data_IF_259552002413
#
_entry.id   IF_259552002413
#
_cell.length_a   1.000
_cell.length_b   1.000
_cell.length_c   1.000
_cell.angle_alpha   90.00
_cell.angle_beta   90.00
_cell.angle_gamma   90.00
#
_symmetry.space_group_name_H-M   'P 1'
#
loop_
_entity.id
_entity.type
_entity.pdbx_description
1 polymer ?
#
# COMPACT_ATOMS: atom_id res chain seq x y z
N UNK A 1 28.09 -64.47 22.30
CA UNK A 1 26.78 -63.49 22.83
C UNK A 1 27.38 -62.18 22.17
N UNK A 2 27.11 -61.61 21.51
CA UNK A 2 27.69 -60.49 20.73
C UNK A 2 26.50 -58.87 20.66
N UNK A 3 27.13 -58.01 22.07
CA UNK A 3 26.20 -57.12 22.34
C UNK A 3 26.55 -56.33 21.03
N UNK A 4 24.97 -56.01 20.68
CA UNK A 4 25.12 -54.13 19.57
C UNK A 4 24.45 -53.68 20.59
N UNK A 5 25.14 -52.41 20.58
CA UNK A 5 24.48 -51.09 21.13
C UNK A 5 24.02 -50.48 20.04
N UNK A 6 22.37 -50.48 20.37
CA UNK A 6 22.16 -49.28 18.79
C UNK A 6 21.84 -47.91 19.73
N UNK A 7 23.11 -47.32 18.78
CA UNK A 7 22.96 -45.56 19.59
C UNK A 7 21.70 -45.06 18.66
N UNK A 8 21.06 -44.18 19.47
CA UNK A 8 20.18 -43.44 18.92
C UNK A 8 20.20 -42.29 18.77
N UNK A 9 20.51 -41.90 17.62
CA UNK A 9 20.75 -40.35 17.12
C UNK A 9 19.54 -39.66 17.35
N UNK A 10 19.09 -38.80 18.41
CA UNK A 10 18.59 -38.04 18.77
C UNK A 10 18.37 -36.83 17.73
N UNK A 11 17.84 -36.62 16.78
CA UNK A 11 17.67 -35.37 15.86
C UNK A 11 17.01 -34.43 16.29
N UNK A 12 17.68 -33.26 17.09
CA UNK A 12 17.18 -31.95 17.99
C UNK A 12 16.87 -30.80 16.32
N UNK A 13 15.74 -31.25 16.22
CA UNK A 13 15.13 -30.15 15.46
C UNK A 13 15.00 -28.62 15.92
N UNK A 14 15.97 -27.77 16.03
CA UNK A 14 15.64 -26.24 16.35
C UNK A 14 14.92 -25.98 15.48
N UNK A 15 13.10 -25.64 15.82
CA UNK A 15 12.57 -25.44 14.94
C UNK A 15 12.72 -23.54 15.87
N UNK A 16 13.00 -22.88 14.33
CA UNK A 16 13.48 -21.36 15.01
C UNK A 16 12.05 -21.09 15.10
N UNK A 17 11.76 -20.36 16.15
CA UNK A 17 10.56 -20.12 16.29
C UNK A 17 10.93 -17.98 15.79
N UNK A 18 10.07 -18.19 14.46
CA UNK A 18 10.27 -16.98 13.60
C UNK A 18 9.97 -15.89 14.56
N UNK A 19 9.97 -14.59 15.03
CA UNK A 19 9.84 -13.78 16.34
C UNK A 19 8.45 -13.29 15.79
N UNK A 20 7.34 -13.93 16.43
CA UNK A 20 6.18 -13.49 16.27
C UNK A 20 6.27 -12.19 17.26
N UNK A 21 6.17 -11.07 16.71
CA UNK A 21 6.41 -9.75 17.90
C UNK A 21 4.86 -10.14 18.46
N UNK A 22 5.74 -10.25 20.23
CA UNK A 22 4.45 -10.46 21.14
C UNK A 22 3.57 -9.41 21.15
N UNK A 23 2.37 -9.50 21.53
CA UNK A 23 1.07 -9.08 21.20
C UNK A 23 1.36 -8.54 22.51
N UNK A 24 1.90 -9.11 23.66
CA UNK A 24 2.10 -8.40 25.29
C UNK A 24 3.59 -7.36 24.95
N UNK A 25 2.51 -6.10 25.49
CA UNK A 25 3.86 -4.90 25.88
C UNK A 25 4.07 -5.37 26.96
N UNK A 26 3.58 -6.08 28.13
CA UNK A 26 4.64 -6.17 29.21
C UNK A 26 5.58 -7.41 29.10
N UNK A 27 5.70 -7.75 28.71
CA UNK A 27 7.00 -8.87 27.75
C UNK A 27 8.66 -7.86 27.47
N UNK A 28 9.68 -8.50 27.87
CA UNK A 28 10.88 -7.54 26.93
C UNK A 28 10.85 -8.01 25.85
N UNK A 29 10.97 -7.12 24.97
CA UNK A 29 11.12 -7.38 23.50
C UNK A 29 12.82 -7.38 22.97
N UNK A 30 12.75 -8.15 22.36
CA UNK A 30 14.10 -8.27 21.72
C UNK A 30 14.90 -7.19 21.10
N UNK A 31 16.29 -6.76 21.03
CA UNK A 31 17.17 -6.05 19.81
C UNK A 31 17.10 -4.32 21.00
N UNK A 32 17.41 -3.20 19.98
CA UNK A 32 17.71 -2.19 20.79
C UNK A 32 16.80 -0.98 19.82
N UNK A 33 16.18 -0.20 20.24
CA UNK A 33 15.67 0.92 19.54
C UNK A 33 16.12 2.20 19.29
N UNK A 34 16.23 2.46 17.63
CA UNK A 34 17.19 3.57 17.53
C UNK A 34 16.12 4.57 17.07
N UNK A 35 16.24 5.54 16.46
CA UNK A 35 15.41 7.20 16.00
C UNK A 35 15.91 7.90 15.16
N UNK A 36 15.35 8.28 14.03
CA UNK A 36 16.19 9.24 13.41
C UNK A 36 14.86 10.32 13.24
N UNK A 37 14.95 11.47 13.77
CA UNK A 37 13.62 12.26 13.45
C UNK A 37 14.49 13.82 13.34
N UNK A 38 14.40 14.51 12.63
CA UNK A 38 14.30 16.15 11.55
C UNK A 38 13.38 16.95 11.72
N UNK A 39 13.50 18.15 11.96
CA UNK A 39 12.61 19.11 11.18
C UNK A 39 13.10 20.31 10.57
N UNK A 40 12.88 20.92 9.36
CA UNK A 40 13.61 21.98 9.13
C UNK A 40 13.20 22.26 7.68
N UNK A 41 13.86 23.19 6.85
CA UNK A 41 13.53 23.33 5.24
C UNK A 41 14.65 22.29 5.11
N UNK A 42 13.80 22.10 3.69
CA UNK A 42 14.00 21.02 3.00
C UNK A 42 13.66 21.60 1.77
N UNK A 43 14.83 21.65 0.81
CA UNK A 43 15.31 21.96 -0.74
C UNK A 43 15.38 20.45 -1.61
N UNK A 44 14.79 20.22 -2.37
CA UNK A 44 15.52 19.40 -3.49
C UNK A 44 14.83 19.52 -4.89
N UNK A 45 16.33 20.20 -5.18
CA UNK A 45 16.34 20.30 -6.94
C UNK A 45 15.79 19.42 -8.06
N UNK A 46 15.00 19.55 -9.23
CA UNK A 46 14.74 18.74 -9.85
C UNK A 46 15.83 17.36 -10.33
N UNK A 47 14.61 15.89 -9.84
CA UNK A 47 16.32 14.84 -10.14
C UNK A 47 16.91 14.62 -9.14
N UNK A 48 16.85 15.23 -7.95
CA UNK A 48 17.26 14.65 -6.47
C UNK A 48 17.01 14.49 -5.98
N UNK A 49 17.89 13.68 -4.44
CA UNK A 49 16.63 13.31 -3.39
C UNK A 49 17.36 13.90 -2.43
N UNK A 50 16.91 13.48 -1.21
CA UNK A 50 17.15 14.20 0.20
C UNK A 50 17.01 12.83 1.24
N UNK A 51 18.63 12.52 1.99
CA UNK A 51 17.88 12.02 2.20
C UNK A 51 17.22 11.83 3.88
N UNK A 52 15.91 11.02 4.00
CA UNK A 52 15.46 11.08 5.39
C UNK A 52 16.01 10.75 5.92
N UNK A 53 16.52 9.50 6.26
CA UNK A 53 16.86 8.32 7.18
C UNK A 53 17.95 7.10 6.63
N UNK A 54 19.12 7.15 7.15
CA UNK A 54 19.95 6.16 7.14
C UNK A 54 20.02 4.97 8.37
N UNK A 55 20.22 3.56 8.13
CA UNK A 55 20.17 2.58 9.25
C UNK A 55 21.36 1.51 8.66
N UNK A 56 22.60 1.34 9.79
CA UNK A 56 23.45 0.53 9.49
C UNK A 56 23.32 -0.69 10.31
N UNK A 57 23.22 -1.92 9.40
CA UNK A 57 23.34 -3.51 10.12
C UNK A 57 21.79 -3.21 10.02
N UNK A 58 21.71 -5.05 10.52
CA UNK A 58 20.56 -5.54 10.85
C UNK A 58 19.26 -4.85 11.51
N UNK A 59 17.75 -4.95 10.87
CA UNK A 59 16.84 -4.51 12.05
C UNK A 59 15.52 -4.58 11.28
N UNK A 60 14.78 -3.50 12.17
CA UNK A 60 13.19 -3.54 11.36
C UNK A 60 12.67 -1.97 11.36
N UNK A 61 12.59 -1.18 10.53
CA UNK A 61 11.81 0.23 10.78
C UNK A 61 10.05 -0.06 11.35
N UNK A 62 9.77 0.14 12.01
CA UNK A 62 8.65 0.03 12.89
C UNK A 62 7.60 0.93 12.95
N UNK A 63 8.31 2.01 12.90
CA UNK A 63 7.04 3.41 13.18
C UNK A 63 8.00 4.04 12.02
N UNK A 64 7.40 5.53 11.12
CA UNK A 64 7.63 6.58 10.58
C UNK A 64 6.69 7.55 10.78
N UNK A 65 6.70 8.78 10.66
CA UNK A 65 6.20 9.52 10.05
C UNK A 65 6.50 10.74 9.26
N UNK A 66 5.73 11.64 7.99
CA UNK A 66 6.04 12.28 7.46
C UNK A 66 5.01 13.69 6.98
N UNK A 67 5.72 14.48 6.97
CA UNK A 67 4.54 15.73 7.08
C UNK A 67 5.01 17.12 6.33
N UNK A 68 4.55 17.83 5.87
CA UNK A 68 4.90 19.25 5.48
C UNK A 68 4.20 20.58 6.41
N UNK A 69 4.66 21.58 5.93
CA UNK A 69 4.06 22.92 6.72
C UNK A 69 2.99 23.14 5.98
N UNK A 70 2.63 22.96 4.88
CA UNK A 70 1.65 23.51 3.95
C UNK A 70 0.41 22.43 4.21
N UNK A 71 0.22 21.96 4.50
CA UNK A 71 -1.05 21.03 4.46
C UNK A 71 -1.09 19.52 3.98
N UNK A 72 0.10 19.37 4.91
CA UNK A 72 0.94 17.45 4.36
C UNK A 72 1.71 17.82 3.06
N UNK A 73 2.15 16.53 3.06
CA UNK A 73 2.52 15.71 1.29
C UNK A 73 1.23 15.61 0.56
N UNK A 74 1.37 16.37 -0.65
CA UNK A 74 0.08 16.66 -1.30
C UNK A 74 0.43 16.51 -3.08
N UNK A 75 1.68 16.57 -3.19
CA UNK A 75 2.20 16.87 -4.73
C UNK A 75 2.60 15.32 -5.06
N UNK A 76 2.10 15.30 -6.86
CA UNK A 76 3.14 13.39 -6.69
C UNK A 76 4.27 13.41 -7.64
N UNK A 77 5.06 14.59 -7.76
CA UNK A 77 6.28 14.89 -7.75
C UNK A 77 7.39 14.39 -6.62
N UNK A 78 6.78 14.84 -5.28
CA UNK A 78 7.94 14.26 -4.45
C UNK A 78 7.23 12.69 -4.25
N UNK A 79 8.34 11.60 -4.40
CA UNK A 79 8.79 10.40 -4.31
C UNK A 79 9.21 9.81 -3.10
N UNK A 80 8.71 9.07 -2.57
CA UNK A 80 9.27 8.48 -1.36
C UNK A 80 9.73 7.20 -1.36
N UNK A 81 11.20 7.19 -1.69
CA UNK A 81 11.91 5.56 -2.10
C UNK A 81 12.66 5.00 -0.69
N UNK A 82 12.43 3.67 -0.77
CA UNK A 82 13.26 2.90 0.12
C UNK A 82 14.49 1.99 -0.39
N UNK A 83 15.26 1.93 -0.07
CA UNK A 83 16.53 1.35 -0.47
C UNK A 83 17.41 0.16 0.57
N UNK A 84 16.77 -0.90 0.37
CA UNK A 84 17.61 -2.03 1.08
C UNK A 84 18.47 -2.54 0.81
N UNK A 85 19.26 -3.00 2.23
CA UNK A 85 20.61 -3.76 2.33
C UNK A 85 21.51 -3.24 1.15
N UNK A 86 21.74 -2.36 0.81
CA UNK A 86 23.34 -1.50 0.11
C UNK A 86 22.51 -1.38 -1.24
N UNK A 87 21.17 -1.76 -1.74
CA UNK A 87 20.77 -1.73 -3.22
C UNK A 87 20.75 -0.22 -4.07
N UNK A 88 21.31 -0.32 -4.88
CA UNK A 88 21.11 1.03 -5.98
C UNK A 88 19.64 1.36 -6.58
N UNK A 89 18.66 0.55 -6.24
CA UNK A 89 17.55 0.71 -6.87
C UNK A 89 16.66 0.89 -5.82
N UNK A 90 15.39 1.19 -5.58
CA UNK A 90 14.46 1.43 -4.43
C UNK A 90 13.34 0.29 -4.64
N UNK A 91 13.33 -0.62 -3.07
CA UNK A 91 11.88 -1.30 -3.04
C UNK A 91 10.91 -0.50 -2.72
N UNK A 92 10.82 0.38 -2.53
CA UNK A 92 9.69 1.00 -2.25
C UNK A 92 9.88 2.35 -3.19
N UNK A 93 8.89 3.00 -4.00
CA UNK A 93 9.04 4.11 -5.37
C UNK A 93 7.72 3.89 -5.44
N UNK A 94 7.35 5.02 -4.75
CA UNK A 94 5.98 5.58 -5.06
C UNK A 94 5.92 6.89 -4.78
N UNK A 95 4.76 7.92 -5.04
CA UNK A 95 4.44 9.41 -4.47
C UNK A 95 3.99 9.18 -3.11
N UNK A 96 4.96 10.54 -2.65
CA UNK A 96 4.95 10.34 -1.31
C UNK A 96 3.56 10.23 -0.45
N UNK A 97 2.67 11.22 -0.71
CA UNK A 97 1.61 11.33 -0.76
C UNK A 97 0.49 9.83 -0.72
N UNK A 98 0.93 9.08 -1.95
CA UNK A 98 -0.09 8.70 -2.08
C UNK A 98 -0.33 7.11 -1.54
N UNK A 99 1.40 7.28 -0.94
CA UNK A 99 1.96 5.91 -0.15
C UNK A 99 0.89 5.74 0.73
N UNK A 100 1.09 7.15 1.79
CA UNK A 100 0.06 7.32 3.01
C UNK A 100 -1.71 7.59 2.56
N UNK A 101 -2.24 7.35 1.26
CA UNK A 101 -3.89 7.36 1.06
C UNK A 101 -3.81 8.58 0.61
N UNK A 102 -2.88 9.62 0.63
CA UNK A 102 -3.54 10.90 0.21
C UNK A 102 -3.63 11.48 -1.70
N UNK A 103 -4.14 9.92 -1.93
CA UNK A 103 -3.94 10.02 -3.23
C UNK A 103 -5.14 11.03 -4.14
N UNK A 104 -4.37 11.85 -5.17
CA UNK A 104 -5.39 13.10 -5.63
C UNK A 104 -5.11 14.09 -5.25
N UNK A 105 -4.19 14.49 -4.32
CA UNK A 105 -3.55 15.61 -3.64
C UNK A 105 -4.15 16.18 -2.26
N UNK A 106 -4.75 15.39 -1.58
CA UNK A 106 -5.73 15.77 -0.76
C UNK A 106 -5.57 15.04 0.24
N UNK A 107 -4.94 15.03 1.78
CA UNK A 107 -5.04 14.84 2.75
C UNK A 107 -6.19 14.33 3.39
N UNK A 108 -6.57 13.48 3.91
CA UNK A 108 -8.05 12.63 4.58
C UNK A 108 -8.08 12.53 5.95
N UNK A 109 -8.38 12.64 6.54
CA UNK A 109 -7.80 12.44 8.08
C UNK A 109 -8.70 11.00 7.89
N UNK A 110 -8.09 9.75 8.62
CA UNK A 110 -8.50 8.63 9.04
C UNK A 110 -7.56 7.67 9.35
N UNK A 111 -7.66 6.59 9.91
CA UNK A 111 -7.10 5.23 10.73
C UNK A 111 -7.43 3.70 10.08
N UNK A 112 -6.26 3.64 10.49
CA UNK A 112 -6.18 1.91 10.07
C UNK A 112 -5.12 1.41 10.81
N UNK A 113 -4.82 -0.11 10.82
CA UNK A 113 -4.04 -1.02 11.26
C UNK A 113 -2.49 -0.30 10.91
N UNK A 114 -2.38 -0.32 9.58
CA UNK A 114 -1.32 0.33 9.44
C UNK A 114 -0.47 1.71 8.65
N UNK A 115 -1.79 2.41 9.08
CA UNK A 115 -1.68 3.69 8.25
C UNK A 115 -2.63 4.38 8.70
N UNK A 116 -1.71 5.88 9.16
CA UNK A 116 -3.52 6.92 9.36
C UNK A 116 -2.54 8.35 8.69
N UNK A 117 -3.57 8.91 8.50
CA UNK A 117 -3.55 10.88 8.40
C UNK A 117 -4.37 11.30 9.40
N UNK A 118 -3.58 12.01 10.47
CA UNK A 118 -4.55 12.97 11.03
C UNK A 118 -3.90 14.02 11.45
N UNK A 119 -4.63 15.64 10.71
CA UNK A 119 -4.07 16.91 10.38
C UNK A 119 -2.76 16.87 10.15
N UNK A 120 -2.83 16.57 8.79
CA UNK A 120 -1.44 16.32 7.55
C UNK A 120 -0.51 15.71 8.79
N UNK A 121 -0.50 14.70 9.55
CA UNK A 121 0.71 14.27 10.05
C UNK A 121 0.18 12.58 9.53
N UNK A 122 1.36 12.36 8.37
CA UNK A 122 1.30 10.76 7.74
C UNK A 122 2.00 9.97 8.19
N UNK A 123 1.68 9.04 9.17
CA UNK A 123 1.94 7.54 9.97
C UNK A 123 2.05 6.24 8.92
N UNK A 124 3.15 5.60 9.28
CA UNK A 124 3.24 4.02 9.04
C UNK A 124 3.23 3.05 9.86
N UNK A 125 3.18 2.27 10.34
CA UNK A 125 3.15 1.09 11.42
C UNK A 125 3.35 -0.40 10.75
N UNK A 126 3.70 -0.26 8.81
CA UNK A 126 4.04 -0.94 8.46
C UNK A 126 5.37 -1.75 8.77
N UNK A 127 6.09 -3.28 9.28
CA UNK A 127 6.83 -3.34 10.18
C UNK A 127 8.24 -3.53 8.49
N UNK A 128 9.37 -3.18 8.45
CA UNK A 128 9.91 -2.95 7.46
C UNK A 128 12.01 -3.81 7.62
N UNK A 129 12.07 -4.63 7.55
CA UNK A 129 13.02 -5.60 7.97
C UNK A 129 14.19 -5.63 6.85
N UNK A 130 15.00 -5.56 7.28
CA UNK A 130 16.27 -5.61 6.38
C UNK A 130 17.75 -6.51 7.40
N UNK A 131 18.34 -6.67 6.33
CA UNK A 131 19.80 -7.33 7.26
C UNK A 131 20.75 -6.49 7.12
N UNK A 132 21.28 -5.39 6.18
CA UNK A 132 22.29 -4.65 6.05
C UNK A 132 22.11 -3.11 6.26
N UNK A 133 21.18 -3.00 5.89
CA UNK A 133 20.62 -1.51 6.25
C UNK A 133 19.64 -1.27 5.18
N UNK A 134 19.32 0.06 5.67
CA UNK A 134 18.18 0.74 5.21
C UNK A 134 17.74 2.33 4.57
N UNK A 135 18.00 2.77 3.71
CA UNK A 135 17.74 4.36 3.38
C UNK A 135 17.21 4.81 3.02
N UNK A 136 16.41 5.69 3.30
CA UNK A 136 14.79 6.43 3.40
C UNK A 136 15.21 7.92 2.45
N UNK A 137 14.70 8.15 1.20
CA UNK A 137 15.07 9.59 1.00
C UNK A 137 13.44 9.81 0.26
N UNK A 138 13.40 10.87 -0.24
CA UNK A 138 11.99 11.83 -1.08
C UNK A 138 13.09 12.32 -2.29
N UNK A 139 12.87 11.79 -3.42
CA UNK A 139 12.87 12.46 -4.50
C UNK A 139 12.34 13.33 -4.74
N UNK A 140 12.76 14.36 -5.72
CA UNK A 140 11.96 15.67 -6.41
C UNK A 140 11.86 14.81 -8.29
N UNK A 141 10.75 14.44 -8.61
CA UNK A 141 10.42 13.97 -10.00
C UNK A 141 9.64 14.81 -10.61
N UNK A 142 9.58 15.89 -10.24
CA UNK A 142 9.15 16.91 -10.98
C UNK A 142 10.03 17.95 -11.39
N UNK A 143 9.40 18.98 -12.34
CA UNK A 143 10.39 19.95 -12.82
C UNK A 143 9.96 21.49 -12.25
N UNK A 144 10.17 21.18 -10.81
CA UNK A 144 10.68 22.53 -10.14
C UNK A 144 11.02 22.39 -9.13
N UNK A 145 12.10 22.96 -8.10
CA UNK A 145 12.53 22.59 -6.65
C UNK A 145 11.14 22.54 -5.81
N UNK A 146 11.23 21.26 -4.68
CA UNK A 146 10.66 20.98 -4.23
C UNK A 146 11.59 21.69 -2.72
N UNK A 147 10.51 22.94 -2.40
CA UNK A 147 11.14 23.97 -1.20
C UNK A 147 10.11 23.99 -0.02
N UNK A 148 10.28 23.05 0.94
CA UNK A 148 8.99 22.90 1.99
C UNK A 148 9.72 22.73 3.61
N UNK A 149 9.35 22.90 4.42
CA UNK A 149 9.31 22.71 6.02
C UNK A 149 9.31 21.59 6.04
N UNK A 150 9.66 20.59 6.13
CA UNK A 150 9.61 18.99 6.83
C UNK A 150 9.56 18.72 8.08
N UNK A 151 8.83 17.59 8.82
CA UNK A 151 8.99 16.96 9.59
C UNK A 151 8.66 15.91 9.58
N UNK A 152 9.69 14.53 10.31
CA UNK A 152 9.72 13.40 10.42
C UNK A 152 9.90 12.85 11.13
N UNK A 153 10.05 11.43 11.66
CA UNK A 153 10.58 10.49 12.49
C UNK A 153 10.78 9.14 12.01
N UNK A 154 11.52 8.52 12.21
CA UNK A 154 11.80 6.68 12.06
C UNK A 154 12.30 5.97 12.81
N UNK A 155 11.25 5.42 13.74
CA UNK A 155 12.10 4.71 14.46
C UNK A 155 12.34 2.81 13.82
N UNK A 156 13.46 2.23 13.98
CA UNK A 156 13.31 1.02 14.03
C UNK A 156 14.29 0.41 15.42
N UNK A 157 14.22 -1.14 15.14
CA UNK A 157 14.75 -1.74 16.40
C UNK A 157 15.58 -2.23 15.75
N UNK A 158 17.36 -1.99 16.16
CA UNK A 158 18.21 -2.87 15.35
C UNK A 158 18.60 -4.47 16.63
N UNK A 159 19.17 -5.38 15.55
CA UNK A 159 19.14 -6.61 16.11
C UNK A 159 19.80 -7.45 15.19
N UNK A 160 20.68 -8.84 15.69
CA UNK A 160 21.16 -9.52 15.10
C UNK A 160 20.08 -10.66 14.37
N UNK A 161 19.22 -10.80 15.21
CA UNK A 161 17.87 -11.56 14.91
C UNK A 161 17.49 -11.31 13.70
N UNK A 162 17.45 -9.55 13.15
CA UNK A 162 16.96 -9.89 11.87
C UNK A 162 17.86 -9.44 10.31
N UNK A 163 18.95 -10.38 10.97
CA UNK A 163 19.69 -9.96 9.61
C UNK A 163 19.64 -11.63 8.96
N UNK A 164 18.63 -12.75 9.68
CA UNK A 164 18.62 -13.65 8.95
C UNK A 164 17.14 -14.23 8.23
N UNK A 165 16.20 -12.88 8.66
CA UNK A 165 15.38 -12.96 7.99
C UNK A 165 15.06 -12.25 6.61
N UNK A 166 15.14 -12.72 5.32
CA UNK A 166 14.90 -12.77 3.92
C UNK A 166 13.53 -12.10 3.34
N UNK A 167 13.23 -11.72 4.09
CA UNK A 167 11.46 -10.30 3.99
C UNK A 167 12.00 -8.97 3.86
N UNK A 168 11.58 -8.67 2.72
CA UNK A 168 11.54 -6.95 2.26
C UNK A 168 10.42 -6.86 2.00
N UNK A 169 10.32 -5.27 2.45
CA UNK A 169 9.30 -5.08 2.54
C UNK A 169 8.98 -3.62 0.68
N UNK A 170 8.12 -4.09 -0.05
CA UNK A 170 7.97 -3.15 -1.05
C UNK A 170 6.35 -2.43 -1.14
N UNK A 171 6.41 -1.22 -1.98
CA UNK A 171 5.46 -0.59 -2.21
C UNK A 171 5.34 -0.12 -3.68
N UNK A 172 4.32 -0.76 -4.37
CA UNK A 172 4.26 -0.54 -6.15
C UNK A 172 2.80 0.84 -6.20
N UNK A 173 2.77 1.46 -6.82
CA UNK A 173 1.52 2.25 -7.57
C UNK A 173 1.56 2.02 -8.70
N UNK A 174 0.22 1.88 -9.29
CA UNK A 174 -0.36 1.75 -10.43
C UNK A 174 -1.77 3.23 -10.81
N UNK A 175 -1.70 3.23 -11.86
CA UNK A 175 -3.00 4.23 -12.49
C UNK A 175 -3.40 3.56 -13.49
N UNK A 176 -4.44 3.70 -14.13
CA UNK A 176 -5.31 3.58 -15.00
C UNK A 176 -6.01 4.15 -15.58
N UNK A 177 -5.76 4.74 -16.58
CA UNK A 177 -6.69 6.62 -17.27
C UNK A 177 -6.90 6.48 -18.30
N UNK A 178 -7.83 5.76 -18.57
CA UNK A 178 -9.00 5.20 -18.23
C UNK A 178 -8.99 4.22 -17.97
N UNK A 179 -9.54 3.02 -16.95
CA UNK A 179 -9.12 1.85 -16.32
C UNK A 179 -9.54 0.71 -18.01
N UNK A 180 -9.74 1.31 -18.81
CA UNK A 180 -10.66 0.11 -20.13
C UNK A 180 -11.27 -1.07 -19.52
N UNK A 181 -11.48 -0.53 -18.20
CA UNK A 181 -12.67 -2.14 -17.52
C UNK A 181 -11.79 -2.92 -16.24
N UNK A 182 -10.65 -2.82 -16.51
CA UNK A 182 -9.53 -3.41 -15.60
C UNK A 182 -8.63 -2.27 -15.40
N UNK A 183 -8.49 -2.89 -13.47
CA UNK A 183 -6.80 -2.30 -13.30
C UNK A 183 -6.08 -2.95 -12.75
N UNK A 184 -4.86 -2.76 -12.63
CA UNK A 184 -3.72 -3.65 -12.02
C UNK A 184 -3.30 -3.26 -10.62
N UNK A 185 -4.44 -3.89 -9.34
CA UNK A 185 -3.22 -3.29 -8.63
C UNK A 185 -2.01 -3.43 -8.28
N UNK A 186 -1.42 -5.46 -8.68
CA UNK A 186 -0.28 -5.83 -8.56
C UNK A 186 0.35 -7.15 -9.17
N UNK A 187 1.50 -6.67 -9.61
CA UNK A 187 1.75 -8.11 -10.64
C UNK A 187 3.61 -7.85 -10.17
N UNK A 188 3.74 -9.15 -9.84
CA UNK A 188 5.02 -9.54 -8.88
C UNK A 188 5.20 -10.86 -9.13
N UNK A 189 6.64 -11.12 -9.43
CA UNK A 189 7.67 -12.60 -9.58
C UNK A 189 8.34 -12.56 -8.44
N UNK A 190 8.64 -14.18 -8.05
CA UNK A 190 9.23 -14.39 -6.89
C UNK A 190 8.04 -14.84 -5.49
N UNK A 191 8.78 -14.98 -4.80
CA UNK A 191 8.14 -15.65 -3.30
C UNK A 191 7.64 -14.53 -2.53
N UNK A 192 6.87 -14.55 -1.75
CA UNK A 192 6.26 -13.78 -0.77
C UNK A 192 4.44 -13.45 -0.57
N UNK A 193 4.62 -12.47 -0.10
CA UNK A 193 3.08 -12.34 0.54
C UNK A 193 2.27 -10.38 0.18
N UNK A 194 1.22 -10.58 -0.23
CA UNK A 194 0.69 -9.38 -0.53
C UNK A 194 -0.22 -9.46 1.21
N UNK A 195 -0.18 -8.04 1.31
CA UNK A 195 -0.97 -7.37 2.77
C UNK A 195 -1.73 -6.16 2.44
N UNK A 196 -2.39 -5.63 1.26
CA UNK A 196 -3.10 -4.84 1.17
C UNK A 196 -2.74 -3.73 0.06
N UNK A 197 -3.93 -2.96 0.12
CA UNK A 197 -3.57 -1.54 -1.17
C UNK A 197 -4.57 -0.44 -0.33
N UNK A 198 -4.45 0.44 -0.89
CA UNK A 198 -5.18 1.81 -1.12
C UNK A 198 -5.56 2.20 -2.40
N UNK A 199 -6.64 2.18 -2.59
CA UNK A 199 -7.57 2.68 -3.70
C UNK A 199 -8.11 4.26 -3.78
N UNK A 200 -8.17 4.41 -5.12
CA UNK A 200 -8.51 5.78 -5.51
C UNK A 200 -9.44 5.59 -6.96
N UNK A 201 -10.74 5.98 -6.98
CA UNK A 201 -11.59 5.61 -7.88
C UNK A 201 -11.90 7.19 -8.11
N UNK A 202 -11.61 8.14 -9.29
CA UNK A 202 -12.39 8.88 -9.70
C UNK A 202 -13.54 8.57 -10.96
N UNK A 203 -14.37 8.85 -10.65
CA UNK A 203 -15.96 8.89 -11.98
C UNK A 203 -16.49 10.26 -11.87
N UNK A 204 -16.72 9.62 -13.37
CA UNK A 204 -17.36 11.14 -13.88
C UNK A 204 -18.92 10.90 -14.12
N UNK A 205 -19.18 9.44 -13.85
CA UNK A 205 -20.48 8.90 -13.99
C UNK A 205 -21.67 8.89 -12.63
N UNK A 206 -22.57 9.38 -12.56
CA UNK A 206 -23.65 8.83 -11.46
C UNK A 206 -24.26 7.52 -10.80
N UNK A 207 -23.81 6.83 -11.88
CA UNK A 207 -24.25 5.27 -11.77
C UNK A 207 -23.18 4.76 -10.74
N UNK A 208 -23.21 3.54 -10.03
CA UNK A 208 -22.80 2.99 -9.00
C UNK A 208 -21.56 1.88 -10.00
N UNK A 209 -20.48 1.67 -9.75
CA UNK A 209 -19.29 1.63 -10.05
C UNK A 209 -18.54 0.40 -9.77
N UNK A 210 -18.89 0.54 -8.34
CA UNK A 210 -18.46 -0.87 -7.49
C UNK A 210 -19.03 -2.44 -7.68
N UNK A 211 -19.21 -2.81 -8.76
CA UNK A 211 -19.67 -4.38 -8.96
C UNK A 211 -18.43 -4.72 -9.36
N UNK A 212 -17.18 -4.59 -9.77
CA UNK A 212 -15.89 -5.33 -10.38
C UNK A 212 -15.56 -5.94 -9.39
N UNK A 213 -15.33 -6.87 -9.75
CA UNK A 213 -14.82 -8.57 -8.85
C UNK A 213 -13.63 -8.46 -8.42
N UNK A 214 -12.51 -8.79 -7.93
CA UNK A 214 -11.06 -8.76 -7.46
C UNK A 214 -10.84 -9.96 -8.21
N UNK A 215 -9.95 -10.34 -8.98
CA UNK A 215 -9.45 -11.62 -8.94
C UNK A 215 -7.83 -11.26 -8.82
N UNK A 216 -7.69 -12.87 -8.77
CA UNK A 216 -5.91 -13.16 -7.95
C UNK A 216 -5.59 -14.11 -9.11
N UNK A 217 -4.36 -13.83 -9.89
CA UNK A 217 -3.57 -14.83 -10.68
C UNK A 217 -2.27 -15.65 -9.47
N UNK A 218 -2.16 -16.37 -8.50
CA UNK A 218 -1.19 -16.89 -7.32
C UNK A 218 -0.57 -18.31 -8.40
N UNK A 219 0.91 -17.89 -8.19
CA UNK A 219 1.54 -19.15 -9.21
C UNK A 219 1.03 -19.67 -10.23
N UNK A 220 0.10 -18.69 -11.49
CA UNK A 220 -0.47 -19.27 -12.34
C UNK A 220 -1.35 -19.72 -12.42
N UNK A 221 -1.91 -19.92 -11.57
CA UNK A 221 -3.31 -20.01 -10.77
C UNK A 221 -4.24 -18.99 -10.54
N UNK A 222 -5.44 -19.00 -11.89
CA UNK A 222 -6.60 -18.05 -11.81
C UNK A 222 -7.62 -18.41 -10.37
N UNK A 223 -8.21 -17.29 -9.60
CA UNK A 223 -9.00 -17.25 -8.51
C UNK A 223 -10.03 -15.79 -8.32
N UNK A 224 -11.32 -16.09 -8.35
CA UNK A 224 -12.10 -15.01 -7.52
C UNK A 224 -11.51 -14.81 -6.59
N UNK A 225 -10.92 -13.29 -6.09
CA UNK A 225 -11.42 -13.25 -4.60
C UNK A 225 -12.09 -12.55 -3.72
N UNK A 226 -12.94 -11.73 -4.69
CA UNK A 226 -14.43 -10.61 -3.73
C UNK A 226 -15.35 -10.90 -5.37
N UNK A 227 -16.28 -10.38 -5.33
CA UNK A 227 -17.52 -10.36 -6.09
C UNK A 227 -18.02 -9.36 -6.91
N UNK A 228 -17.26 -8.27 -5.58
CA UNK A 228 -17.51 -6.66 -6.00
C UNK A 228 -16.92 -5.84 -5.13
N UNK A 229 -16.37 -4.57 -6.26
CA UNK A 229 -15.49 -4.05 -5.28
C UNK A 229 -15.71 -3.53 -3.62
N UNK A 230 -16.97 -3.05 -3.53
CA UNK A 230 -17.60 -2.64 -2.12
C UNK A 230 -17.17 -3.91 -1.14
N UNK A 231 -17.51 -5.10 -1.26
CA UNK A 231 -17.06 -6.61 -0.61
C UNK A 231 -15.57 -6.54 -0.16
N UNK A 232 -14.58 -6.02 -1.44
CA UNK A 232 -13.01 -6.69 -1.06
C UNK A 232 -13.21 -5.25 -0.41
N UNK A 233 -13.82 -4.23 -0.05
CA UNK A 233 -13.12 -3.51 0.51
C UNK A 233 -14.18 -2.83 2.21
N UNK A 234 -15.05 -4.05 2.61
CA UNK A 234 -15.79 -4.36 3.24
C UNK A 234 -16.99 -4.04 3.74
N UNK A 235 -17.80 -3.63 2.76
CA UNK A 235 -19.09 -3.25 2.40
C UNK A 235 -19.82 -4.40 1.54
N UNK A 236 -20.73 -3.92 1.69
CA UNK A 236 -21.71 -5.48 0.89
C UNK A 236 -23.06 -4.15 0.79
N UNK A 237 -24.03 -4.60 -0.40
CA UNK A 237 -24.95 -3.63 -0.85
C UNK A 237 -24.70 -1.86 -1.38
N UNK A 238 -23.66 -2.04 -1.73
CA UNK A 238 -22.87 -0.50 -1.79
C UNK A 238 -21.98 0.10 -0.58
N UNK A 239 -21.52 1.32 -0.95
CA UNK A 239 -20.18 1.41 -0.03
C UNK A 239 -21.00 2.01 1.21
N UNK A 240 -22.20 2.80 1.14
CA UNK A 240 -22.96 2.99 2.33
C UNK A 240 -22.21 4.44 2.41
N UNK A 241 -22.05 4.62 3.89
CA UNK A 241 -21.26 5.93 4.49
C UNK A 241 -19.98 5.92 4.21
N UNK A 242 -19.08 7.14 4.92
CA UNK A 242 -17.70 6.89 5.10
C UNK A 242 -17.46 6.06 6.38
N UNK A 243 -16.18 4.95 6.75
CA UNK A 243 -15.97 4.44 7.64
C UNK A 243 -14.51 4.11 7.67
N UNK A 244 -13.76 3.69 9.01
CA UNK A 244 -12.71 3.62 8.86
C UNK A 244 -12.18 2.84 10.06
N UNK A 245 -11.81 1.26 9.76
CA UNK A 245 -11.61 0.17 10.38
C UNK A 245 -10.23 -0.21 10.40
N UNK A 246 -9.92 -1.30 11.86
CA UNK A 246 -8.96 -1.73 11.46
C UNK A 246 -8.26 -2.36 10.11
N UNK A 247 -8.88 -2.72 9.48
CA UNK A 247 -8.66 -3.99 8.07
C UNK A 247 -8.79 -2.86 6.57
N UNK A 248 -10.35 -2.42 6.89
CA UNK A 248 -10.62 -2.01 5.74
C UNK A 248 -11.55 -0.78 5.88
N UNK A 249 -11.46 0.36 4.76
CA UNK A 249 -12.10 1.65 5.04
C UNK A 249 -12.76 2.37 3.68
N UNK A 250 -13.70 3.46 3.98
CA UNK A 250 -14.16 4.23 2.58
C UNK A 250 -13.59 5.48 3.49
N UNK A 251 -13.11 5.75 3.18
CA UNK A 251 -12.14 7.01 3.82
C UNK A 251 -13.05 8.34 3.01
N UNK A 252 -13.14 8.34 1.84
CA UNK A 252 -13.47 9.60 0.81
C UNK A 252 -14.54 8.84 -0.39
N UNK A 253 -15.46 9.98 -0.86
CA UNK A 253 -16.76 9.22 -1.30
C UNK A 253 -18.43 9.27 -0.45
N UNK A 254 -18.84 8.40 -1.05
CA UNK A 254 -20.37 8.17 -0.78
C UNK A 254 -21.33 8.66 -1.47
N UNK A 255 -22.57 8.40 -1.14
CA UNK A 255 -23.53 8.51 -1.68
C UNK A 255 -24.20 9.85 -1.74
N UNK A 256 -24.07 9.87 -3.03
CA UNK A 256 -24.91 11.78 -2.72
C UNK A 256 -26.22 11.96 -3.51
N UNK A 257 -26.88 12.94 -2.84
CA UNK A 257 -28.75 12.32 -3.17
C UNK A 257 -28.58 14.31 -2.95
N UNK A 258 -29.21 14.46 -4.13
CA UNK A 258 -29.23 15.39 -4.51
C UNK A 258 -30.69 15.71 -3.97
N UNK A 259 -30.70 16.89 -3.45
CA UNK A 259 -32.42 17.43 -2.44
C UNK A 259 -33.14 18.10 -2.96
N UNK A 260 -33.21 18.40 -3.94
CA UNK A 260 -34.23 18.58 -4.97
C UNK A 260 -34.95 17.24 -5.82
N UNK A 261 -34.27 16.87 -6.45
CA UNK A 261 -34.53 15.60 -7.43
C UNK A 261 -34.79 14.19 -6.79
N UNK A 262 -34.23 14.44 -5.28
CA UNK A 262 -33.88 12.84 -4.83
C UNK A 262 -32.94 11.95 -5.59
N UNK A 263 -32.65 12.53 -6.72
CA UNK A 263 -31.50 11.30 -7.51
C UNK A 263 -30.04 11.31 -6.60
N UNK A 264 -30.04 9.60 -6.56
CA UNK A 264 -28.31 9.57 -5.95
C UNK A 264 -27.38 9.35 -7.32
N UNK A 265 -26.43 9.62 -6.65
CA UNK A 265 -25.18 9.94 -7.53
C UNK A 265 -23.28 9.24 -6.58
N UNK A 266 -22.74 8.34 -7.39
CA UNK A 266 -21.18 8.22 -6.71
C UNK A 266 -20.11 8.96 -7.36
N UNK A 267 -20.80 9.81 -7.98
CA UNK A 267 -19.50 10.56 -9.07
C UNK A 267 -18.51 11.29 -8.06
N UNK A 268 -17.04 11.86 -8.43
CA UNK A 268 -16.58 12.20 -7.88
C UNK A 268 -15.51 11.27 -7.43
N UNK A 269 -14.60 11.79 -6.36
CA UNK A 269 -13.54 10.71 -5.83
C UNK A 269 -14.05 9.75 -4.66
N UNK A 270 -13.33 9.07 -4.94
CA UNK A 270 -13.99 7.25 -3.88
C UNK A 270 -12.80 6.94 -3.30
N UNK A 271 -11.86 6.87 -1.83
CA UNK A 271 -11.36 6.63 -1.28
C UNK A 271 -11.09 5.65 -0.45
N UNK A 272 -10.65 4.37 -0.80
CA UNK A 272 -10.93 3.07 0.24
C UNK A 272 -9.33 2.17 0.38
N UNK A 273 -9.38 1.53 1.71
CA UNK A 273 -7.81 0.63 1.88
C UNK A 273 -8.55 -0.61 2.26
N UNK A 274 -7.72 -1.66 2.30
CA UNK A 274 -7.79 -3.18 2.42
C UNK A 274 -6.53 -3.49 3.05
N UNK A 275 -6.68 -4.08 4.40
CA UNK A 275 -5.10 -4.77 5.15
C UNK A 275 -5.92 -6.43 4.85
N UNK A 276 -4.77 -7.37 4.39
CA UNK A 276 -4.97 -8.37 4.96
C UNK A 276 -4.00 -8.80 5.91
N UNK A 277 -4.34 -8.46 7.25
CA UNK A 277 -3.27 -8.96 8.11
C UNK A 277 -3.14 -10.58 8.56
N UNK A 278 -4.29 -10.97 9.05
CA UNK A 278 -4.51 -12.08 9.59
C UNK A 278 -4.24 -13.26 8.23
N UNK A 279 -4.64 -12.77 6.94
CA UNK A 279 -4.94 -13.52 5.71
C UNK A 279 -4.27 -13.01 4.69
N UNK A 280 -2.98 -12.71 4.74
CA UNK A 280 -2.00 -12.28 3.62
C UNK A 280 -1.86 -13.52 2.35
N UNK A 281 -2.27 -12.56 1.20
CA UNK A 281 -2.72 -13.58 0.20
C UNK A 281 -0.88 -14.17 -0.31
N UNK A 282 -0.38 -15.04 0.12
CA UNK A 282 0.99 -15.58 -0.39
C UNK A 282 1.21 -16.41 -1.71
N UNK A 283 2.30 -16.34 -1.96
CA UNK A 283 2.93 -16.99 -3.09
C UNK A 283 3.88 -17.34 -2.99
N UNK A 284 4.48 -18.54 -4.10
CA UNK A 284 6.14 -19.16 -4.31
C UNK A 284 7.05 -18.51 -5.61
N UNK A 285 6.00 -17.95 -6.15
CA UNK A 285 6.38 -17.73 -7.85
C UNK A 285 5.93 -16.75 -8.37
N UNK A 286 5.06 -15.79 -8.05
CA UNK A 286 4.42 -14.66 -8.37
C UNK A 286 2.78 -14.15 -8.18
N UNK A 287 2.31 -13.39 -7.95
CA UNK A 287 0.80 -12.86 -8.05
C UNK A 287 0.92 -11.52 -8.81
N UNK A 288 -0.64 -11.79 -9.46
CA UNK A 288 -1.13 -10.87 -9.87
C UNK A 288 -2.27 -10.73 -9.37
N UNK A 289 -2.74 -9.15 -9.29
CA UNK A 289 -4.40 -9.13 -8.47
C UNK A 289 -4.35 -7.80 -9.42
N UNK A 290 -6.08 -8.24 -9.82
CA UNK A 290 -6.68 -7.01 -10.74
C UNK A 290 -8.14 -6.86 -10.11
N UNK A 291 -8.44 -5.82 -10.47
CA UNK A 291 -9.57 -5.02 -9.97
C UNK A 291 -10.67 -4.84 -11.78
N UNK A 292 -11.35 -5.20 -11.47
CA UNK A 292 -12.54 -5.14 -12.42
C UNK A 292 -13.10 -3.84 -12.40
N UNK A 293 -13.46 -2.61 -13.35
CA UNK A 293 -14.53 -1.42 -13.31
C UNK A 293 -15.44 -1.69 -14.05
N UNK A 294 -16.45 -2.40 -13.05
CA UNK A 294 -17.89 -2.27 -13.55
C UNK A 294 -19.01 -1.52 -13.12
N UNK A 295 -19.86 -1.15 -13.45
CA UNK A 295 -21.03 -0.83 -12.92
C UNK A 295 -22.49 -0.96 -13.70
N UNK A 296 -23.82 -1.28 -12.88
CA UNK A 296 -24.80 -1.77 -12.73
C UNK A 296 -25.67 -1.10 -14.05
N UNK A 297 -25.87 -1.58 -14.94
CA UNK A 297 -26.61 -1.17 -16.30
C UNK A 297 -27.91 -1.04 -15.67
N UNK A 298 -28.70 0.06 -16.90
CA UNK A 298 -29.85 0.96 -16.14
C UNK A 298 -30.79 -0.16 -15.99
N UNK A 299 -31.91 0.09 -15.51
CA UNK A 299 -33.07 -1.34 -15.59
C UNK A 299 -32.85 -2.68 -15.77
N UNK A 300 -31.40 -3.30 -15.09
CA UNK A 300 -31.12 -4.39 -14.77
C UNK A 300 -31.09 -4.53 -13.37
N UNK A 301 -32.04 -4.14 -12.49
CA UNK A 301 -32.39 -4.74 -11.21
C UNK A 301 -31.75 -6.18 -10.89
N UNK A 302 -30.32 -6.59 -10.22
CA UNK A 302 -29.78 -7.45 -9.87
C UNK A 302 -29.45 -8.55 -10.70
N UNK A 303 -29.78 -7.98 -12.35
CA UNK A 303 -29.02 -9.01 -12.92
C UNK A 303 -27.56 -8.67 -13.36
N UNK A 304 -26.82 -9.54 -12.76
CA UNK A 304 -25.12 -9.09 -13.39
C UNK A 304 -24.55 -9.66 -14.29
N UNK A 305 -25.40 -9.96 -15.20
CA UNK A 305 -25.70 -10.29 -17.35
C UNK A 305 -25.84 -8.31 -17.89
N UNK A 306 -26.16 -7.63 -16.84
CA UNK A 306 -26.27 -6.27 -17.59
C UNK A 306 -24.98 -5.35 -16.92
N UNK A 307 -24.13 -6.27 -16.25
CA UNK A 307 -22.87 -5.41 -15.77
C UNK A 307 -22.06 -4.57 -17.10
N UNK A 308 -21.45 -3.86 -17.04
CA UNK A 308 -20.48 -3.12 -18.26
C UNK A 308 -19.16 -2.68 -17.60
N UNK A 309 -18.34 -3.09 -18.39
CA UNK A 309 -16.76 -2.30 -18.46
C UNK A 309 -16.94 -0.69 -18.37
N UNK A 310 -16.34 -0.34 -17.37
CA UNK A 310 -16.32 1.14 -17.02
C UNK A 310 -15.04 1.59 -17.46
N UNK A 311 -15.06 2.69 -17.58
CA UNK A 311 -13.75 4.08 -18.16
C UNK A 311 -13.31 5.15 -16.94
N UNK A 312 -13.53 4.75 -15.89
CA UNK A 312 -13.17 5.38 -14.59
C UNK A 312 -11.54 5.95 -14.45
N UNK A 313 -11.18 6.88 -13.94
CA UNK A 313 -10.09 6.98 -13.26
C UNK A 313 -9.38 6.33 -12.21
N UNK A 314 -8.75 5.31 -11.87
CA UNK A 314 -8.29 3.67 -11.22
C UNK A 314 -6.69 4.55 -10.54
N UNK A 315 -6.42 4.66 -9.39
CA UNK A 315 -5.01 4.90 -9.25
C UNK A 315 -5.04 3.90 -7.44
N UNK A 316 -3.83 3.50 -7.56
CA UNK A 316 -3.94 2.84 -6.30
C UNK A 316 -2.28 2.52 -5.86
N UNK A 317 -1.90 2.20 -4.36
CA UNK A 317 -0.79 1.44 -3.78
C UNK A 317 -1.03 0.35 -3.22
N UNK A 318 -0.43 -0.38 -3.88
CA UNK A 318 0.18 -1.55 -3.56
C UNK A 318 1.38 -2.42 -2.26
N UNK A 319 1.08 -2.74 -0.99
CA UNK A 319 2.17 -3.20 -0.68
C UNK A 319 2.27 -4.76 -0.02
N UNK A 320 3.42 -4.97 0.22
CA UNK A 320 4.03 -6.64 -0.26
C UNK A 320 5.46 -6.75 0.57
N UNK A 321 5.60 -8.27 1.00
CA UNK A 321 6.53 -8.35 1.05
C UNK A 321 7.25 -9.30 -0.08
N UNK A 322 8.40 -9.56 -0.41
CA UNK A 322 9.37 -10.52 -1.24
C UNK A 322 10.36 -10.87 -0.11
N UNK A 323 10.66 -11.78 -0.49
CA UNK A 323 12.20 -12.95 -0.71
C UNK A 323 13.36 -12.03 -1.23
N UNK A 324 13.95 -11.06 -0.57
CA UNK A 324 15.23 -10.38 -0.89
C UNK A 324 14.64 -9.20 -1.39
N UNK A 325 15.37 -7.80 -2.09
CA UNK A 325 15.09 -6.58 -2.16
C UNK A 325 14.97 -6.89 -3.74
N UNK A 326 13.80 -6.16 -4.36
CA UNK A 326 13.62 -6.14 -5.69
C UNK A 326 13.40 -4.69 -6.14
N UNK A 327 13.82 -4.04 -7.46
CA UNK A 327 13.26 -2.86 -7.68
C UNK A 327 12.00 -2.66 -8.38
N UNK A 328 11.30 -1.52 -8.10
CA UNK A 328 10.44 -0.96 -7.74
C UNK A 328 10.16 0.05 -8.86
N UNK A 329 9.31 -0.30 -10.23
CA UNK A 329 9.37 0.66 -11.38
C UNK A 329 8.31 1.93 -10.87
N UNK A 330 8.25 3.42 -11.47
CA UNK A 330 7.57 4.47 -11.35
C UNK A 330 7.10 4.88 -12.48
N UNK A 331 5.51 5.01 -12.71
CA UNK A 331 5.42 5.46 -14.13
C UNK A 331 5.88 7.20 -14.18
N UNK A 332 6.02 7.89 -15.30
CA UNK A 332 6.70 8.96 -15.14
C UNK A 332 6.07 10.01 -14.82
N UNK A 333 6.72 10.84 -14.38
CA UNK A 333 6.03 11.98 -13.46
C UNK A 333 4.32 12.83 -14.52
N UNK A 334 4.47 12.99 -15.42
CA UNK A 334 3.96 13.23 -16.98
C UNK A 334 2.71 12.36 -16.73
N UNK A 335 2.78 10.93 -16.58
CA UNK A 335 1.75 10.38 -16.87
C UNK A 335 0.81 10.33 -15.42
N UNK A 336 1.56 10.48 -14.36
CA UNK A 336 1.19 10.30 -12.75
C UNK A 336 -0.08 11.36 -12.89
N UNK A 337 0.19 13.07 -12.94
CA UNK A 337 0.09 14.05 -13.08
C UNK A 337 -1.46 13.90 -14.09
N UNK A 338 -1.25 13.37 -14.79
CA UNK A 338 -2.12 13.79 -16.19
C UNK A 338 -3.90 13.69 -16.02
N UNK A 339 -4.58 14.97 -16.68
CA UNK A 339 -5.92 14.92 -16.31
C UNK A 339 -6.92 13.29 -16.63
N UNK A 340 -7.59 13.23 -15.94
CA UNK A 340 -8.48 12.47 -16.34
C UNK A 340 -9.14 12.36 -17.14
N UNK A 341 -9.07 10.97 -18.14
CA UNK A 341 -9.65 10.56 -19.36
C UNK A 341 -10.95 9.88 -18.63
N UNK A 342 -11.73 9.84 -17.70
CA UNK A 342 -12.77 9.37 -16.98
C UNK A 342 -13.80 9.43 -18.12
N UNK A 343 -14.45 9.01 -18.66
CA UNK A 343 -15.98 9.23 -19.76
C UNK A 343 -17.31 8.90 -18.50
N UNK A 344 -17.87 9.66 -18.76
CA UNK A 344 -19.48 9.48 -18.18
C UNK A 344 -20.53 8.64 -19.24
N UNK A 345 -20.95 7.41 -18.46
CA UNK A 345 -21.46 5.72 -18.96
C UNK A 345 -22.83 5.99 -18.43
#
# INVERSE_FOLDING_TARGET
>A
MKNFLLSALTLIFSVSAAAQFPNDISTLQPGVSETCCNWGRVEIAPGQEHELARFDGAGVITYFYLTDGRGGIQDRNLVLRIYWDGNDYPSVNVPAADFFGAIGGKAIDYESLYLSIYHNCHQCYLPMPFSKGARVVLYNDGDKPYIRDVAYNFDRVAGREYAGNPSRFHASWNRSNPTNGLHTLLNVEGRGHYVGNILHVYTKSRRWWGEGDTDLVIDGREMKHSPGTEDEYGACFDLGGKFSYRLCGYIQGGLLVDEQTGEYSYHGHNRMYRWYDTNPVRFTKGLKVTLQNQYVAPNTAYDFKGQQGANDDYTSVAYYYLEGAQPVKLAPYTERIAETQAVIY
#
